data_IF_760816630831
#
_entry.id   IF_760816630831
#
_cell.length_a   1.000
_cell.length_b   1.000
_cell.length_c   1.000
_cell.angle_alpha   90.00
_cell.angle_beta   90.00
_cell.angle_gamma   90.00
#
_symmetry.space_group_name_H-M   'P 1'
#
loop_
_entity.id
_entity.type
_entity.pdbx_description
1 polymer ?
#
# COMPACT_ATOMS: atom_id res chain seq x y z
N UNK A 1 6.00 25.63 -8.15
CA UNK A 1 6.64 25.20 -6.87
C UNK A 1 6.21 26.33 -5.62
N UNK A 2 5.64 25.56 -4.98
CA UNK A 2 4.33 26.95 -4.00
C UNK A 2 2.79 26.38 -3.91
N UNK A 3 2.42 25.44 -3.65
CA UNK A 3 0.65 25.48 -3.38
C UNK A 3 0.25 24.36 -3.25
N UNK A 4 1.06 23.93 -2.18
CA UNK A 4 0.69 22.69 -1.60
C UNK A 4 0.49 22.52 0.18
N UNK A 5 0.01 23.50 0.68
CA UNK A 5 0.48 23.57 2.32
C UNK A 5 -1.19 23.63 2.38
N UNK A 6 -2.10 22.88 2.45
CA UNK A 6 -3.68 23.02 3.23
C UNK A 6 -4.47 21.70 3.20
N UNK A 7 -3.87 20.37 4.02
CA UNK A 7 -4.74 19.65 3.97
C UNK A 7 -5.15 18.90 5.52
N UNK A 8 -4.22 19.47 6.23
CA UNK A 8 -4.22 18.35 7.91
C UNK A 8 -3.53 19.90 8.66
N UNK A 9 -4.24 20.11 9.47
CA UNK A 9 -3.90 20.90 10.63
C UNK A 9 -3.42 20.05 12.07
N UNK A 10 -2.18 19.49 11.26
CA UNK A 10 -1.33 18.79 12.14
C UNK A 10 -0.42 19.68 12.54
N UNK A 11 0.09 20.36 13.50
CA UNK A 11 1.44 21.19 14.03
C UNK A 11 2.06 19.87 15.13
N UNK A 12 3.29 20.39 14.26
CA UNK A 12 4.38 20.01 15.27
C UNK A 12 4.59 18.31 15.57
N UNK A 13 4.41 17.23 14.39
CA UNK A 13 3.95 15.98 14.78
C UNK A 13 5.26 15.19 15.68
N UNK A 14 5.14 14.72 16.52
CA UNK A 14 6.46 13.50 16.96
C UNK A 14 6.88 12.85 16.44
N UNK A 15 5.71 11.89 15.48
CA UNK A 15 6.31 10.72 15.07
C UNK A 15 5.30 10.72 13.71
N UNK A 16 6.37 10.14 13.02
CA UNK A 16 5.31 9.81 11.28
C UNK A 16 5.89 8.60 11.06
N UNK A 17 4.62 7.77 11.08
CA UNK A 17 4.65 6.09 10.60
C UNK A 17 3.82 5.88 9.19
N UNK A 18 5.13 5.26 8.39
CA UNK A 18 4.81 5.38 6.58
C UNK A 18 4.94 3.82 6.36
N UNK A 19 3.40 2.98 6.42
CA UNK A 19 3.42 1.58 6.58
C UNK A 19 3.03 0.81 4.96
N UNK A 20 4.19 0.41 4.14
CA UNK A 20 4.20 -0.06 3.13
C UNK A 20 3.16 -1.39 3.21
N UNK A 21 2.83 -1.76 1.76
CA UNK A 21 1.20 -3.03 1.92
C UNK A 21 2.37 -4.44 2.35
N UNK A 22 1.41 -5.10 2.74
CA UNK A 22 1.88 -6.76 2.99
C UNK A 22 2.30 -7.22 1.39
N UNK A 23 3.21 -8.26 1.43
CA UNK A 23 3.69 -8.72 0.30
C UNK A 23 2.89 -9.06 -0.53
N UNK A 24 1.53 -9.70 -0.09
CA UNK A 24 0.75 -10.48 -1.04
C UNK A 24 -0.08 -9.26 -2.34
N UNK A 25 -0.01 -8.40 -1.50
CA UNK A 25 -0.84 -7.24 -2.02
C UNK A 25 -0.68 -6.75 -3.21
N UNK A 26 0.49 -6.91 -2.93
CA UNK A 26 1.36 -6.47 -4.53
C UNK A 26 1.22 -7.55 -5.69
N UNK A 27 1.10 -8.77 -5.22
CA UNK A 27 1.09 -10.11 -6.14
C UNK A 27 -0.35 -10.05 -6.73
N UNK A 28 -1.40 -10.02 -5.49
CA UNK A 28 -2.59 -9.80 -6.02
C UNK A 28 -2.85 -8.62 -7.20
N UNK A 29 -2.53 -7.33 -6.76
CA UNK A 29 -2.54 -5.90 -7.45
C UNK A 29 -1.92 -6.65 -9.38
N UNK A 30 -0.77 -7.24 -9.37
CA UNK A 30 -0.23 -7.20 -10.19
C UNK A 30 -0.81 -8.44 -10.96
N UNK A 31 -1.85 -9.68 -10.54
CA UNK A 31 -2.44 -10.56 -11.12
C UNK A 31 -3.72 -9.41 -11.98
N UNK A 32 -4.23 -8.71 -10.86
CA UNK A 32 -5.39 -8.08 -11.25
C UNK A 32 -5.04 -7.23 -12.51
N UNK A 33 -3.96 -6.72 -11.77
CA UNK A 33 -3.43 -5.28 -13.31
C UNK A 33 -3.55 -6.28 -14.86
N UNK A 34 -3.07 -7.51 -15.11
CA UNK A 34 -2.49 -8.58 -15.80
C UNK A 34 -3.31 -9.28 -16.64
N UNK A 35 -4.96 -9.27 -16.04
CA UNK A 35 -5.55 -9.88 -16.49
C UNK A 35 -6.24 -9.02 -17.67
N UNK A 36 -7.24 -10.41 -18.19
CA UNK A 36 -8.01 -9.91 -19.37
C UNK A 36 -9.25 -9.56 -18.96
N UNK A 37 -9.43 -8.82 -20.02
CA UNK A 37 -11.45 -8.53 -19.44
C UNK A 37 -12.24 -9.29 -19.88
N UNK A 38 -13.31 -10.09 -18.80
CA UNK A 38 -13.57 -10.99 -18.97
C UNK A 38 -13.54 -12.46 -18.00
N UNK A 39 -11.99 -12.35 -17.73
CA UNK A 39 -11.30 -13.71 -16.79
C UNK A 39 -12.18 -13.43 -15.53
N UNK A 40 -11.77 -14.65 -15.07
CA UNK A 40 -12.09 -15.00 -13.60
C UNK A 40 -11.41 -15.12 -12.66
N UNK A 41 -11.08 -13.35 -12.94
CA UNK A 41 -9.53 -12.75 -12.36
C UNK A 41 -9.37 -12.99 -10.62
N UNK A 42 -10.41 -12.78 -10.10
CA UNK A 42 -10.49 -13.25 -8.12
C UNK A 42 -9.96 -14.75 -8.38
N UNK A 43 -10.83 -15.56 -8.68
CA UNK A 43 -10.47 -17.06 -8.80
C UNK A 43 -9.50 -17.35 -8.85
N UNK A 44 -8.73 -16.76 -10.10
CA UNK A 44 -7.47 -17.47 -9.97
C UNK A 44 -6.43 -16.79 -9.35
N UNK A 45 -6.48 -15.66 -8.45
CA UNK A 45 -5.63 -15.08 -8.10
C UNK A 45 -5.80 -15.71 -6.74
N UNK A 46 -6.90 -16.15 -5.86
CA UNK A 46 -7.41 -16.93 -5.12
C UNK A 46 -6.24 -18.51 -4.99
N UNK A 47 -6.68 -19.13 -6.21
CA UNK A 47 -5.66 -20.01 -6.42
C UNK A 47 -4.07 -19.95 -6.11
N UNK A 48 -3.70 -18.70 -6.63
CA UNK A 48 -1.89 -18.78 -5.81
C UNK A 48 -1.86 -18.38 -4.30
N UNK A 49 -1.05 -19.57 -3.76
CA UNK A 49 -1.16 -19.80 -2.43
C UNK A 49 0.05 -18.48 -1.92
N UNK A 50 0.57 -17.96 -2.58
CA UNK A 50 0.79 -16.79 -2.00
C UNK A 50 -0.48 -15.53 -1.23
N UNK A 51 -1.43 -15.67 -2.22
CA UNK A 51 -2.74 -14.57 -1.94
C UNK A 51 -3.35 -15.29 -1.37
N UNK A 52 -4.17 -16.65 -1.46
CA UNK A 52 -4.83 -17.22 -1.20
C UNK A 52 -4.72 -17.78 0.35
N UNK A 53 -4.04 -17.77 1.00
CA UNK A 53 -3.55 -18.33 2.67
C UNK A 53 -4.20 -17.22 3.04
N UNK A 54 -3.96 -15.78 2.64
CA UNK A 54 -4.80 -14.48 3.41
C UNK A 54 -6.65 -14.96 3.64
N UNK A 55 -6.88 -15.68 2.87
CA UNK A 55 -8.54 -15.92 3.14
C UNK A 55 -9.33 -14.41 2.92
N UNK A 56 -10.60 -14.23 3.57
CA UNK A 56 -11.39 -13.49 3.52
C UNK A 56 -10.57 -11.88 3.29
N UNK A 57 -9.76 -11.77 3.53
CA UNK A 57 -8.92 -10.25 3.67
C UNK A 57 -8.03 -10.30 2.25
N UNK A 58 -7.74 -11.63 1.41
CA UNK A 58 -7.98 -11.59 -0.10
C UNK A 58 -9.19 -11.72 -0.90
N UNK A 59 -10.20 -12.01 -0.48
CA UNK A 59 -11.18 -12.43 -1.15
C UNK A 59 -11.79 -11.03 -1.39
N UNK A 60 -11.56 -9.80 -0.32
CA UNK A 60 -12.70 -8.84 -0.67
C UNK A 60 -11.34 -7.92 -0.79
N UNK A 61 -9.93 -7.73 -0.59
CA UNK A 61 -9.20 -7.04 -1.19
C UNK A 61 -9.00 -7.09 -2.77
N UNK A 62 -8.89 -8.52 -3.52
CA UNK A 62 -9.56 -8.90 -5.21
C UNK A 62 -10.57 -8.52 -5.50
N UNK A 63 -12.16 -8.29 -4.63
CA UNK A 63 -13.04 -7.51 -5.00
C UNK A 63 -13.19 -6.40 -5.17
N UNK A 64 -12.50 -5.98 -4.62
CA UNK A 64 -11.93 -3.91 -4.68
C UNK A 64 -10.96 -3.80 -6.02
N UNK A 65 -10.07 -4.62 -6.30
CA UNK A 65 -9.30 -4.31 -7.54
C UNK A 65 -9.82 -4.96 -8.47
N UNK A 66 -10.77 -5.93 -8.48
CA UNK A 66 -11.71 -6.44 -9.73
C UNK A 66 -12.30 -5.12 -10.15
N UNK A 67 -13.27 -4.36 -9.38
CA UNK A 67 -14.00 -3.01 -9.73
C UNK A 67 -12.96 -1.98 -9.95
N UNK A 68 -11.87 -1.99 -10.24
CA UNK A 68 -11.02 -1.04 -10.61
C UNK A 68 -10.22 -1.86 -11.81
N UNK A 69 -10.45 -2.89 -12.24
CA UNK A 69 -9.89 -3.51 -13.51
C UNK A 69 -9.74 -2.51 -14.42
N UNK A 70 -8.13 -2.45 -14.88
CA UNK A 70 -7.92 -1.52 -16.10
C UNK A 70 -7.63 0.11 -16.10
N UNK A 71 -8.29 0.26 -14.72
CA UNK A 71 -7.55 1.24 -14.41
C UNK A 71 -6.22 1.64 -13.34
N UNK A 72 -5.69 0.08 -13.17
CA UNK A 72 -4.64 -0.34 -12.25
C UNK A 72 -2.90 0.33 -13.41
N UNK A 73 -2.32 0.95 -12.34
CA UNK A 73 -1.16 1.33 -13.12
C UNK A 73 0.24 0.34 -12.70
N UNK A 74 1.21 0.69 -13.63
CA UNK A 74 2.35 -0.43 -12.88
C UNK A 74 2.58 0.34 -11.28
N UNK A 75 2.81 -1.04 -10.43
CA UNK A 75 3.35 -0.33 -9.26
C UNK A 75 4.78 -0.71 -9.17
N UNK A 76 5.81 -1.03 -8.23
CA UNK A 76 6.78 -1.72 -7.96
C UNK A 76 6.48 -2.62 -6.66
N UNK A 77 7.28 -3.48 -6.71
CA UNK A 77 6.96 -4.66 -5.50
C UNK A 77 7.25 -4.25 -4.47
N UNK A 78 7.14 -5.11 -3.77
CA UNK A 78 6.90 -4.85 -2.09
C UNK A 78 8.77 -4.27 -1.90
N UNK A 79 9.66 -4.93 -2.16
CA UNK A 79 10.95 -4.94 -1.17
C UNK A 79 10.75 -3.34 -1.60
N UNK A 80 10.69 -3.26 -3.36
CA UNK A 80 10.88 -2.36 -4.15
C UNK A 80 10.77 -0.83 -3.23
N UNK A 81 9.35 -0.79 -3.12
CA UNK A 81 8.54 0.43 -2.37
C UNK A 81 8.72 0.33 -0.81
N UNK A 82 9.41 -0.01 -0.47
CA UNK A 82 9.92 -0.22 0.91
C UNK A 82 11.03 0.48 0.99
N UNK A 83 12.03 -0.16 0.44
CA UNK A 83 13.67 0.88 0.03
C UNK A 83 13.29 2.19 -0.81
N UNK A 84 12.56 2.32 -1.45
CA UNK A 84 12.10 4.47 -1.94
C UNK A 84 11.70 4.41 -0.88
N UNK A 85 10.69 4.16 -0.26
CA UNK A 85 10.54 5.03 1.08
C UNK A 85 11.19 5.18 2.00
N UNK A 86 12.20 4.32 2.66
CA UNK A 86 12.93 4.41 3.31
C UNK A 86 14.32 5.15 2.89
N UNK A 87 14.18 5.43 1.75
CA UNK A 87 15.26 6.37 0.83
C UNK A 87 14.56 7.62 0.89
N UNK A 88 13.56 7.98 0.86
CA UNK A 88 13.00 9.03 0.90
C UNK A 88 12.45 9.80 2.22
N UNK A 89 12.57 8.94 3.55
CA UNK A 89 11.84 9.19 4.66
C UNK A 89 12.89 10.20 5.13
N UNK A 90 13.75 10.65 4.79
CA UNK A 90 14.50 12.02 4.96
C UNK A 90 13.63 13.46 5.12
N UNK A 91 12.70 13.39 3.67
CA UNK A 91 12.23 14.42 3.35
C UNK A 91 11.01 14.51 4.70
N UNK A 92 10.21 13.73 4.75
CA UNK A 92 9.56 13.85 5.81
C UNK A 92 10.39 14.70 7.26
N UNK A 93 10.83 14.13 7.35
CA UNK A 93 11.86 14.22 8.64
C UNK A 93 12.16 15.95 8.60
N UNK A 94 12.98 16.47 7.30
CA UNK A 94 13.30 17.77 7.26
C UNK A 94 12.50 18.59 7.51
N UNK A 95 10.94 18.29 6.43
CA UNK A 95 9.96 18.85 6.31
C UNK A 95 9.02 18.94 7.90
N UNK A 96 8.75 18.11 8.53
CA UNK A 96 8.06 18.18 9.41
C UNK A 96 9.24 17.98 11.11
N UNK A 97 10.07 17.56 10.51
CA UNK A 97 10.83 17.90 12.08
C UNK A 97 10.73 16.99 13.12
N UNK A 98 9.96 15.63 12.64
CA UNK A 98 9.71 14.40 13.18
C UNK A 98 10.86 13.34 13.39
N UNK A 99 10.55 12.22 13.96
CA UNK A 99 10.78 10.93 13.92
C UNK A 99 9.68 10.17 13.03
N UNK A 100 10.56 10.44 11.77
CA UNK A 100 9.84 9.28 10.72
C UNK A 100 10.35 7.75 10.54
N UNK A 101 9.22 6.89 10.51
CA UNK A 101 9.83 5.54 10.69
C UNK A 101 8.86 4.56 9.23
N UNK A 102 9.67 3.92 8.54
CA UNK A 102 9.09 3.46 7.60
C UNK A 102 9.21 1.95 7.56
N UNK A 103 8.01 1.08 7.18
CA UNK A 103 8.43 -0.50 7.83
C UNK A 103 6.90 -0.98 6.79
N UNK A 104 7.36 -2.57 6.42
CA UNK A 104 6.12 -2.95 6.18
C UNK A 104 4.89 -3.83 7.08
N UNK A 105 3.91 -3.99 6.41
CA UNK A 105 2.35 -4.06 7.34
C UNK A 105 3.08 -5.39 7.72
N UNK A 106 2.25 -6.07 8.46
CA UNK A 106 1.90 -7.34 9.18
C UNK A 106 0.24 -7.71 9.28
N UNK A 107 0.34 -9.04 9.53
CA UNK A 107 -0.91 -9.50 10.02
C UNK A 107 -1.91 -8.83 10.86
N UNK A 108 -1.08 -8.29 11.94
CA UNK A 108 -1.31 -7.87 13.26
C UNK A 108 -1.70 -6.40 13.64
N UNK A 109 -1.21 -5.20 11.83
CA UNK A 109 -1.10 -3.82 12.25
C UNK A 109 -2.73 -3.65 11.82
N UNK A 110 -3.16 -2.45 12.47
CA UNK A 110 -4.21 -1.99 11.91
C UNK A 110 -4.06 -1.05 10.99
N UNK A 111 -3.01 -0.73 10.34
CA UNK A 111 -3.00 -0.27 9.60
C UNK A 111 -3.13 -0.94 7.99
N UNK A 112 -2.29 -2.48 8.16
CA UNK A 112 -2.69 -3.21 7.45
C UNK A 112 -3.72 -3.78 6.30
N UNK A 113 -4.94 -3.26 6.81
CA UNK A 113 -6.05 -2.83 5.88
C UNK A 113 -5.92 -1.72 4.78
N UNK A 114 -5.22 -0.47 5.58
CA UNK A 114 -5.36 0.85 4.53
C UNK A 114 -4.40 0.44 3.98
N UNK A 115 -3.12 0.02 3.97
CA UNK A 115 -2.09 0.36 3.37
C UNK A 115 -2.18 -0.73 1.74
N UNK A 116 -1.86 0.10 0.63
CA UNK A 116 -1.88 -0.72 -0.90
C UNK A 116 -0.84 -0.23 -1.36
N UNK A 117 -0.55 -1.44 -2.43
CA UNK A 117 0.82 -0.85 -3.48
C UNK A 117 0.16 0.44 -3.97
N UNK A 118 1.40 1.64 -4.47
CA UNK A 118 2.07 2.91 -4.72
C UNK A 118 0.80 3.81 -3.35
N UNK A 119 0.13 3.18 -2.42
CA UNK A 119 -0.60 4.03 -1.61
C UNK A 119 -0.27 3.60 -0.03
N UNK A 120 0.53 3.99 0.53
CA UNK A 120 0.86 3.46 1.75
C UNK A 120 0.06 3.88 2.84
N UNK A 121 -0.09 3.39 4.06
CA UNK A 121 -0.44 4.28 4.86
C UNK A 121 0.13 5.27 5.93
N UNK A 122 -0.37 6.11 6.47
CA UNK A 122 0.48 7.18 7.12
C UNK A 122 -0.43 7.04 8.73
N UNK A 123 0.30 6.97 9.43
CA UNK A 123 -0.08 7.18 11.00
C UNK A 123 0.78 8.17 11.65
N UNK A 124 0.35 9.20 12.11
CA UNK A 124 0.50 10.46 12.55
C UNK A 124 0.63 10.67 14.26
N UNK A 125 1.68 10.83 14.42
CA UNK A 125 1.40 11.06 16.69
C UNK A 125 1.81 12.51 17.16
#
# INVERSE_FOLDING_TARGET
VRDITEVVDIDDPETIEIVAAEPWKYRAYEHVRGADPGDAVVGSALDDEAVGDHGDRAADYLGDLASQAGALEPVLDADRELEVLEDAAWLFADEFGADVRVRQATPEDDLAAKAEPSKPAIQID
#
